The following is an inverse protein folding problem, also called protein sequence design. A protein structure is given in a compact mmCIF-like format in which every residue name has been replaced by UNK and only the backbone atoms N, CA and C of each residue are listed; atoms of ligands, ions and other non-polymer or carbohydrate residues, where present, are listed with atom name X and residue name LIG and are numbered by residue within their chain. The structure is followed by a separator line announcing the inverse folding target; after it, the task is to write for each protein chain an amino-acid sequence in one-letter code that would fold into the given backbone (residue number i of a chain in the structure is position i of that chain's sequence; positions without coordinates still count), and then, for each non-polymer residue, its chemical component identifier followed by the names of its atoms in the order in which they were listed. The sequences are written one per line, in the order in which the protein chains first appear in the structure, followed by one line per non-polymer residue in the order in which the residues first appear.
data_IF_361339071753
#
_entry.id   IF_361339071753
#
_cell.length_a   1.000
_cell.length_b   1.000
_cell.length_c   1.000
_cell.angle_alpha   90.00
_cell.angle_beta   90.00
_cell.angle_gamma   90.00
#
_symmetry.space_group_name_H-M   'P 1'
#
loop_
_entity.id
_entity.type
_entity.pdbx_description
1 polymer ?
#
# COMPACT_ATOMS: atom_id res chain seq x y z
N UNK A 1 12.06 7.42 -30.28
CA UNK A 1 11.09 6.92 -29.49
C UNK A 1 11.74 5.53 -28.88
N UNK A 2 12.09 5.79 -27.54
CA UNK A 2 13.00 4.88 -26.64
C UNK A 2 12.22 3.90 -26.18
N UNK A 3 12.41 2.31 -27.18
CA UNK A 3 11.40 1.18 -26.43
C UNK A 3 11.83 1.41 -24.93
N UNK A 4 11.26 1.17 -23.87
CA UNK A 4 11.36 1.17 -22.62
C UNK A 4 12.07 -0.41 -21.92
N UNK A 5 13.05 -0.59 -22.02
CA UNK A 5 13.29 -1.83 -21.53
C UNK A 5 12.81 -1.79 -19.96
N UNK A 6 12.08 -3.32 -20.31
CA UNK A 6 11.05 -4.02 -19.64
C UNK A 6 11.60 -3.76 -17.60
N UNK A 7 11.25 -3.09 -16.91
CA UNK A 7 11.30 -2.74 -15.87
C UNK A 7 10.92 -4.17 -14.56
N UNK A 8 11.95 -5.29 -14.92
CA UNK A 8 11.80 -6.22 -14.26
C UNK A 8 11.74 -6.31 -12.63
N UNK A 9 11.01 -6.54 -11.91
CA UNK A 9 10.99 -6.63 -10.17
C UNK A 9 11.57 -7.72 -9.90
N UNK A 10 12.75 -7.74 -9.19
CA UNK A 10 13.31 -9.36 -8.76
C UNK A 10 13.42 -9.01 -6.84
N UNK A 11 13.24 -8.01 -6.64
CA UNK A 11 12.54 -7.91 -4.79
C UNK A 11 11.44 -8.30 -4.63
N UNK A 12 11.66 -9.89 -3.51
CA UNK A 12 10.75 -9.92 -3.01
C UNK A 12 9.67 -9.15 -2.32
N UNK A 13 10.39 -8.02 -1.48
CA UNK A 13 9.43 -7.27 -0.47
C UNK A 13 9.17 -6.17 -1.66
N UNK A 14 10.15 -5.69 -2.52
CA UNK A 14 8.84 -4.88 -3.35
C UNK A 14 7.28 -5.79 -4.77
N UNK A 15 7.74 -6.66 -4.57
CA UNK A 15 6.81 -7.93 -4.97
C UNK A 15 5.69 -8.14 -4.38
N UNK A 16 5.53 -8.20 -2.98
CA UNK A 16 4.82 -8.24 -1.63
C UNK A 16 3.84 -6.85 -1.65
N UNK A 17 4.43 -6.22 -1.68
CA UNK A 17 4.19 -4.49 -1.43
C UNK A 17 3.63 -3.93 -2.77
N UNK A 18 3.85 -4.25 -4.32
CA UNK A 18 3.01 -4.15 -5.14
C UNK A 18 2.08 -4.99 -5.53
N UNK A 19 2.03 -6.08 -4.72
CA UNK A 19 0.66 -7.07 -4.67
C UNK A 19 -0.45 -7.01 -4.03
N UNK A 20 -0.07 -6.26 -2.14
CA UNK A 20 -0.69 -5.56 -1.66
C UNK A 20 -1.61 -4.12 -1.97
N UNK A 21 -0.45 -3.20 -2.73
CA UNK A 21 -1.28 -2.42 -3.32
C UNK A 21 -2.03 -2.49 -4.40
N UNK A 22 -1.75 -3.24 -5.40
CA UNK A 22 -2.71 -4.01 -6.91
C UNK A 22 -4.07 -4.48 -5.74
N UNK A 23 -4.32 -5.11 -4.88
CA UNK A 23 -4.97 -5.62 -3.76
C UNK A 23 -6.46 -4.47 -3.69
N UNK A 24 -5.74 -3.59 -3.14
CA UNK A 24 -5.99 -2.04 -2.36
C UNK A 24 -6.93 -1.44 -3.57
N UNK A 25 -6.40 -1.23 -4.67
CA UNK A 25 -6.79 -0.78 -6.32
C UNK A 25 -7.76 -1.07 -6.82
N UNK A 26 -7.85 -2.75 -6.41
CA UNK A 26 -8.73 -3.62 -6.97
C UNK A 26 -10.28 -3.52 -6.27
N UNK A 27 -9.55 -3.50 -4.83
CA UNK A 27 -11.45 -3.50 -4.13
C UNK A 27 -11.64 -2.11 -4.03
N UNK A 28 -11.18 -0.50 -4.21
CA UNK A 28 -11.44 0.38 -4.89
C UNK A 28 -12.27 0.76 -6.22
N UNK A 29 -11.64 -0.49 -7.22
CA UNK A 29 -12.29 -0.60 -8.60
C UNK A 29 -14.19 -0.90 -8.14
N UNK A 30 -13.55 -2.16 -7.75
CA UNK A 30 -14.83 -3.06 -7.40
C UNK A 30 -15.60 -2.02 -6.44
N UNK A 31 -15.20 -1.10 -5.19
CA UNK A 31 -16.34 -0.81 -4.80
C UNK A 31 -17.13 0.36 -5.94
N UNK A 32 -16.34 1.36 -6.48
CA UNK A 32 -17.12 2.25 -7.85
C UNK A 32 -17.83 1.13 -8.08
N UNK A 33 -17.67 0.11 -8.53
CA UNK A 33 -18.52 -0.17 -9.80
C UNK A 33 -20.06 -0.72 -9.12
N UNK A 34 -19.50 -1.09 -7.71
CA UNK A 34 -20.65 -1.22 -7.09
C UNK A 34 -21.93 -0.60 -6.36
N UNK A 35 -21.25 0.92 -6.83
CA UNK A 35 -21.94 2.25 -6.13
C UNK A 35 -21.86 2.28 -4.49
N UNK A 36 -20.77 1.86 -4.04
CA UNK A 36 -20.14 2.15 -2.55
C UNK A 36 -19.98 3.78 -2.59
N UNK A 37 -20.28 4.25 -0.98
CA UNK A 37 -19.77 5.32 -1.14
C UNK A 37 -18.12 5.45 -0.59
N UNK A 38 -18.05 7.21 -1.57
CA UNK A 38 -16.56 7.58 -1.77
C UNK A 38 -15.75 7.35 -0.39
N UNK A 39 -16.36 7.21 0.95
CA UNK A 39 -15.73 7.18 2.18
C UNK A 39 -14.45 5.92 2.09
N UNK A 40 -15.20 5.16 1.49
CA UNK A 40 -14.47 3.61 1.26
C UNK A 40 -13.04 3.65 0.47
N UNK A 41 -13.66 4.20 -0.69
CA UNK A 41 -12.77 4.23 -1.74
C UNK A 41 -11.29 5.25 -0.90
N UNK A 42 -11.40 6.34 -0.48
CA UNK A 42 -10.78 7.05 0.53
C UNK A 42 -9.18 5.63 1.27
N UNK A 43 -10.19 4.95 1.45
CA UNK A 43 -9.37 3.94 2.90
C UNK A 43 -8.88 3.19 1.75
N UNK A 44 -8.84 2.50 0.83
CA UNK A 44 -8.48 1.84 -0.01
C UNK A 44 -7.20 2.44 -0.66
N UNK A 45 -7.31 3.78 -1.02
CA UNK A 45 -6.67 4.44 -1.91
C UNK A 45 -5.58 4.48 -0.96
N UNK A 46 -5.44 5.14 0.17
CA UNK A 46 -4.57 5.40 1.06
C UNK A 46 -3.89 4.01 1.32
N UNK A 47 -4.50 2.87 1.68
CA UNK A 47 -4.01 1.60 1.72
C UNK A 47 -2.46 1.18 0.29
N UNK A 48 -3.55 1.37 -0.70
CA UNK A 48 -2.49 1.24 -2.04
C UNK A 48 -1.26 2.13 -1.61
N UNK A 49 -1.67 3.32 -1.21
CA UNK A 49 -0.46 4.42 -1.22
C UNK A 49 0.95 3.95 -0.30
N UNK A 50 0.44 3.45 1.00
CA UNK A 50 1.38 3.52 1.67
C UNK A 50 2.04 1.97 1.69
N UNK A 51 1.78 1.16 1.01
CA UNK A 51 2.29 0.13 0.15
C UNK A 51 3.45 0.18 -0.84
N UNK A 52 3.04 1.42 -1.59
CA UNK A 52 3.87 2.04 -2.33
C UNK A 52 5.00 2.57 -2.16
N UNK A 53 4.25 3.33 -0.55
CA UNK A 53 5.71 3.98 0.04
C UNK A 53 6.98 3.06 0.28
N UNK A 54 6.48 2.05 1.18
CA UNK A 54 7.15 0.96 1.71
C UNK A 54 8.31 0.66 0.76
N UNK A 55 7.90 0.81 -0.75
CA UNK A 55 8.72 0.81 -1.90
C UNK A 55 10.47 1.55 -1.86
N UNK A 56 9.77 3.02 -1.61
CA UNK A 56 10.41 3.89 -1.98
C UNK A 56 10.96 4.37 -0.57
N UNK A 57 10.66 3.75 0.56
CA UNK A 57 11.19 4.31 1.93
C UNK A 57 10.40 5.16 2.67
N UNK A 58 9.49 5.47 2.00
CA UNK A 58 8.32 6.64 2.50
C UNK A 58 8.05 6.29 3.89
N UNK A 59 8.47 6.22 4.96
CA UNK A 59 7.91 6.46 6.40
C UNK A 59 6.36 7.82 6.53
N UNK A 60 5.28 6.28 6.66
CA UNK A 60 4.18 7.09 7.12
C UNK A 60 4.07 7.53 8.19
N UNK A 61 3.11 8.42 8.57
CA UNK A 61 2.77 8.76 10.04
C UNK A 61 2.46 7.41 10.58
N UNK A 62 1.83 6.80 10.54
CA UNK A 62 0.95 5.06 10.78
C UNK A 62 2.17 4.62 11.00
N UNK A 63 3.02 4.64 9.99
CA UNK A 63 4.44 3.63 10.03
C UNK A 63 5.01 4.13 11.21
N UNK A 64 5.66 5.23 11.79
CA UNK A 64 6.01 6.00 12.75
C UNK A 64 5.30 5.40 14.01
N UNK A 65 3.67 5.40 14.11
CA UNK A 65 3.15 5.34 15.53
C UNK A 65 2.88 3.77 15.55
N UNK A 66 3.10 2.76 14.41
CA UNK A 66 2.97 1.58 14.79
C UNK A 66 4.78 1.14 14.94
N UNK A 67 5.72 1.50 14.73
CA UNK A 67 7.13 0.91 15.20
C UNK A 67 7.37 1.90 16.71
N UNK A 68 6.39 3.21 17.25
CA UNK A 68 6.45 3.87 19.06
C UNK A 68 5.89 2.45 19.34
N UNK A 69 4.14 2.45 19.24
CA UNK A 69 3.37 1.22 19.69
C UNK A 69 3.89 -0.02 19.67
N UNK A 70 4.50 -0.47 18.51
CA UNK A 70 4.90 -2.44 18.20
C UNK A 70 5.74 -2.91 19.03
N UNK A 71 6.85 -1.85 19.48
CA UNK A 71 7.83 -2.39 20.49
C UNK A 71 7.67 -2.04 21.78
N UNK A 72 6.03 -1.75 22.35
CA UNK A 72 5.63 -2.04 23.64
C UNK A 72 4.87 -3.31 23.18
N UNK A 73 5.53 -4.07 24.26
CA UNK A 73 4.83 -5.98 24.69
C UNK A 73 4.09 -5.49 25.67
N UNK A 74 2.71 -5.32 25.61
CA UNK A 74 1.37 -5.12 26.54
C UNK A 74 1.53 -6.58 27.15
N UNK A 75 2.20 -6.12 28.68
CA UNK A 75 2.27 -7.03 29.46
C UNK A 75 3.90 -7.31 29.79
N UNK A 76 4.37 -5.96 30.39
CA UNK A 76 4.84 -6.23 31.60
C UNK A 76 3.61 -4.78 32.14
#
# INVERSE_FOLDING_TARGET
MASPADIVVTNARHVDALTKARRSLTGARSAIDSGISGELLAVDLRHAQHHLGEITGKITPDDLLGSIFGRFCIGK
#
